data_IF_575580859332
#
_entry.id   IF_575580859332
#
_cell.length_a   1.000
_cell.length_b   1.000
_cell.length_c   1.000
_cell.angle_alpha   90.00
_cell.angle_beta   90.00
_cell.angle_gamma   90.00
#
_symmetry.space_group_name_H-M   'P 1'
#
loop_
_entity.id
_entity.type
_entity.pdbx_description
1 polymer ?
#
# COMPACT_ATOMS: atom_id res chain seq x y z
N UNK A 1 14.43 11.78 -25.53
CA UNK A 1 14.03 12.11 -23.88
C UNK A 1 12.30 12.03 -22.98
N UNK A 2 12.14 11.68 -22.76
CA UNK A 2 10.71 11.14 -22.22
C UNK A 2 10.78 12.52 -20.67
N UNK A 3 9.82 13.27 -20.56
CA UNK A 3 9.01 13.84 -19.92
C UNK A 3 8.29 13.81 -18.86
N UNK A 4 7.96 12.18 -18.53
CA UNK A 4 6.96 11.59 -18.18
C UNK A 4 7.51 10.17 -16.97
N UNK A 5 7.25 10.10 -16.07
CA UNK A 5 7.62 9.55 -14.89
C UNK A 5 7.46 7.68 -15.25
N UNK A 6 7.80 7.10 -14.97
CA UNK A 6 7.07 5.80 -14.34
C UNK A 6 7.10 5.32 -13.33
N UNK A 7 6.92 4.87 -12.80
CA UNK A 7 6.10 4.27 -11.30
C UNK A 7 7.24 4.11 -10.54
N UNK A 8 8.34 3.21 -10.87
CA UNK A 8 9.38 3.17 -10.10
C UNK A 8 10.53 4.50 -10.06
N UNK A 9 10.01 5.69 -10.87
CA UNK A 9 10.27 6.78 -10.44
C UNK A 9 9.85 7.76 -9.50
N UNK A 10 8.30 7.02 -9.06
CA UNK A 10 7.76 7.08 -7.92
C UNK A 10 7.82 7.17 -6.49
N UNK A 11 7.41 5.37 -6.76
CA UNK A 11 7.05 5.11 -5.47
C UNK A 11 8.76 4.39 -4.97
N UNK A 12 9.71 4.45 -5.68
CA UNK A 12 11.20 4.05 -5.04
C UNK A 12 11.36 5.26 -4.13
N UNK A 13 11.25 7.07 -4.68
CA UNK A 13 12.09 8.22 -3.92
C UNK A 13 10.67 7.71 -2.38
N UNK A 14 9.44 7.48 -2.56
CA UNK A 14 8.75 7.84 -1.50
C UNK A 14 9.22 6.66 -0.32
N UNK A 15 9.14 5.13 -1.30
CA UNK A 15 9.41 4.15 -0.18
C UNK A 15 10.63 4.14 0.87
N UNK A 16 12.36 5.05 0.11
CA UNK A 16 12.97 5.42 0.86
C UNK A 16 13.37 6.48 1.56
N UNK A 17 12.16 7.35 2.25
CA UNK A 17 12.07 8.55 2.19
C UNK A 17 12.85 9.59 2.06
N UNK A 18 12.83 9.43 0.64
CA UNK A 18 13.84 10.63 -0.19
C UNK A 18 12.94 11.86 -0.73
N UNK A 19 11.85 12.01 -0.12
CA UNK A 19 10.98 12.91 -0.30
C UNK A 19 9.72 13.27 0.72
N UNK A 20 9.48 14.62 1.06
CA UNK A 20 8.46 15.00 1.88
C UNK A 20 7.40 14.25 1.65
N UNK A 21 6.70 14.03 2.58
CA UNK A 21 5.42 13.89 2.77
C UNK A 21 4.29 14.75 1.52
N UNK A 22 4.77 15.85 1.59
CA UNK A 22 3.80 16.90 0.62
C UNK A 22 4.38 16.39 -0.64
N UNK A 23 5.45 16.16 -1.22
CA UNK A 23 6.06 15.86 -2.53
C UNK A 23 5.72 14.26 -2.76
N UNK A 24 5.57 13.17 -2.23
CA UNK A 24 5.11 11.97 -1.74
C UNK A 24 3.65 12.06 -2.81
N UNK A 25 2.65 13.13 -1.48
CA UNK A 25 1.36 13.62 -1.65
C UNK A 25 1.02 13.43 -3.02
N UNK A 26 1.67 14.30 -3.92
CA UNK A 26 1.73 15.33 -4.93
C UNK A 26 2.34 14.46 -5.94
N UNK A 27 3.65 13.61 -6.01
CA UNK A 27 3.92 12.89 -7.33
C UNK A 27 3.09 11.56 -7.05
N UNK A 28 1.75 10.97 -6.13
CA UNK A 28 1.17 9.92 -6.62
C UNK A 28 0.32 10.65 -7.16
N UNK A 29 -0.90 11.96 -7.23
CA UNK A 29 -1.57 12.38 -8.40
C UNK A 29 -1.07 12.18 -9.73
N UNK A 30 0.39 12.11 -9.62
CA UNK A 30 0.77 12.37 -10.94
C UNK A 30 0.04 10.90 -11.61
N UNK A 31 0.18 9.80 -10.98
CA UNK A 31 -0.57 8.50 -11.19
C UNK A 31 -1.49 7.92 -11.58
N UNK A 32 -2.28 9.16 -10.79
CA UNK A 32 -3.86 9.21 -11.03
C UNK A 32 -4.34 9.61 -12.37
N UNK A 33 -3.47 10.36 -13.54
CA UNK A 33 -3.86 11.46 -14.45
C UNK A 33 -2.98 11.14 -15.68
N UNK A 34 -1.82 10.63 -15.28
CA UNK A 34 -0.91 10.60 -16.29
C UNK A 34 0.01 8.98 -16.39
N UNK A 35 -0.40 7.95 -15.72
CA UNK A 35 -0.08 6.35 -15.86
C UNK A 35 -1.37 5.64 -16.01
N UNK A 36 -1.35 5.18 -17.66
CA UNK A 36 -2.38 4.65 -17.74
C UNK A 36 -3.07 3.34 -17.18
N UNK A 37 -4.77 3.93 -17.03
CA UNK A 37 -5.38 2.88 -16.17
C UNK A 37 -6.46 1.91 -16.59
N UNK A 38 -5.92 0.26 -16.19
CA UNK A 38 -6.86 -0.74 -17.26
C UNK A 38 -7.72 -0.62 -16.42
N UNK A 39 -8.78 -0.98 -17.19
CA UNK A 39 -10.50 -1.67 -16.46
C UNK A 39 -10.46 -2.68 -16.74
N UNK A 40 -10.66 -3.56 -15.74
CA UNK A 40 -11.37 -5.38 -15.80
C UNK A 40 -12.44 -5.17 -15.02
N UNK A 41 -12.95 -6.08 -15.50
CA UNK A 41 -14.59 -6.79 -14.35
C UNK A 41 -14.53 -7.81 -13.87
N UNK A 42 -15.12 -8.07 -12.51
CA UNK A 42 -15.35 -9.89 -12.26
C UNK A 42 -16.62 -9.58 -11.58
N UNK A 43 -17.60 -10.23 -12.57
CA UNK A 43 -19.11 -10.25 -12.19
C UNK A 43 -19.43 -8.85 -12.59
N UNK A 44 -20.21 -8.46 -11.72
CA UNK A 44 -20.55 -6.97 -11.68
C UNK A 44 -20.04 -5.91 -11.06
N UNK A 45 -18.82 -6.27 -10.61
CA UNK A 45 -17.81 -5.46 -9.93
C UNK A 45 -17.05 -5.10 -10.92
N UNK A 46 -16.46 -3.31 -11.28
CA UNK A 46 -15.72 -2.94 -11.93
C UNK A 46 -13.98 -2.40 -11.04
N UNK A 47 -12.93 -3.21 -11.31
CA UNK A 47 -11.39 -2.84 -11.21
C UNK A 47 -10.66 -2.07 -11.80
N UNK A 48 -9.78 -1.70 -11.56
CA UNK A 48 -8.97 -0.74 -12.56
C UNK A 48 -7.26 -1.31 -11.88
N UNK A 49 -6.59 -1.84 -12.85
CA UNK A 49 -5.07 -1.76 -12.47
C UNK A 49 -4.39 -0.79 -13.01
N UNK A 50 -2.87 -0.34 -13.05
CA UNK A 50 -1.86 0.15 -13.55
C UNK A 50 -0.93 -0.08 -14.74
N UNK A 51 -0.96 0.72 -15.68
CA UNK A 51 0.41 0.27 -16.34
C UNK A 51 1.71 0.70 -15.28
N UNK A 52 2.95 0.21 -15.80
CA UNK A 52 4.54 0.75 -15.16
C UNK A 52 4.70 2.14 -15.67
N UNK A 53 4.06 2.94 -16.83
CA UNK A 53 4.86 3.58 -17.49
C UNK A 53 3.30 3.95 -19.37
N UNK A 54 3.39 5.16 -19.85
CA UNK A 54 2.74 5.12 -21.27
C UNK A 54 4.12 5.62 -22.27
N UNK A 55 5.10 4.64 -22.20
CA UNK A 55 6.41 5.20 -22.53
C UNK A 55 6.16 3.99 -23.88
N UNK A 56 6.76 4.26 -25.18
CA UNK A 56 6.96 3.43 -26.09
C UNK A 56 8.18 3.20 -26.52
N UNK A 57 8.84 2.21 -27.19
CA UNK A 57 8.58 0.92 -27.47
C UNK A 57 8.09 0.40 -26.15
N UNK A 58 7.30 -0.74 -26.30
CA UNK A 58 7.03 -1.94 -24.96
C UNK A 58 8.15 -2.52 -25.03
N UNK A 59 8.86 -2.89 -23.41
CA UNK A 59 9.61 -3.67 -23.38
C UNK A 59 9.53 -4.38 -21.72
N UNK A 60 8.43 -5.39 -22.27
CA UNK A 60 8.90 -6.24 -20.32
C UNK A 60 8.08 -4.98 -19.72
N UNK A 61 8.84 -4.62 -18.29
CA UNK A 61 8.27 -4.05 -17.42
C UNK A 61 7.71 -1.95 -18.12
N UNK A 62 8.18 -1.98 -19.24
CA UNK A 62 8.05 -0.71 -19.71
C UNK A 62 6.51 -0.86 -20.62
N UNK A 63 5.47 0.56 -20.04
CA UNK A 63 4.35 0.51 -20.72
C UNK A 63 3.46 -1.30 -20.47
N UNK A 64 3.84 -1.07 -19.25
CA UNK A 64 3.11 -3.33 -18.82
C UNK A 64 2.03 -2.92 -17.77
N UNK A 65 1.48 -4.07 -17.41
CA UNK A 65 1.17 -4.30 -15.74
C UNK A 65 2.40 -5.55 -15.64
N UNK A 66 2.51 -4.42 -14.82
CA UNK A 66 3.88 -5.57 -13.75
C UNK A 66 3.49 -5.41 -12.35
N UNK A 67 2.64 -6.56 -12.04
CA UNK A 67 2.21 -7.07 -10.60
C UNK A 67 3.05 -6.51 -9.16
N UNK A 68 4.04 -7.02 -9.42
CA UNK A 68 5.07 -5.92 -8.29
C UNK A 68 5.04 -5.02 -8.22
N UNK A 69 4.90 -3.93 -9.02
CA UNK A 69 5.02 -2.66 -9.11
C UNK A 69 3.93 -1.78 -9.21
N UNK A 70 3.04 -2.63 -9.67
CA UNK A 70 1.48 -2.26 -9.04
C UNK A 70 1.68 -1.89 -7.49
N UNK A 71 1.69 -3.08 -6.74
CA UNK A 71 1.86 -3.41 -5.15
C UNK A 71 2.67 -2.52 -4.50
N UNK A 72 3.60 -2.08 -4.97
CA UNK A 72 4.81 -1.27 -4.77
C UNK A 72 4.09 0.24 -4.85
N UNK A 73 3.25 0.01 -6.14
CA UNK A 73 2.46 1.74 -5.98
C UNK A 73 1.84 1.93 -5.41
N UNK A 74 0.96 1.02 -4.89
CA UNK A 74 -0.24 0.67 -3.53
C UNK A 74 0.51 1.07 -2.71
N UNK A 75 1.33 0.54 -1.91
CA UNK A 75 2.37 0.40 -0.84
C UNK A 75 2.33 2.12 -0.55
N UNK A 76 3.15 3.03 -2.20
CA UNK A 76 3.54 4.47 -1.97
C UNK A 76 2.35 5.12 -1.61
N UNK A 77 0.97 4.63 -1.97
CA UNK A 77 -0.23 5.48 -2.29
C UNK A 77 -0.76 6.05 -0.33
N UNK A 78 -0.40 4.38 0.20
CA UNK A 78 -0.25 4.68 1.83
C UNK A 78 0.92 5.50 2.30
N UNK A 79 1.55 5.06 1.80
CA UNK A 79 2.86 5.94 2.79
C UNK A 79 3.14 7.32 2.58
N UNK A 80 1.98 8.37 1.08
CA UNK A 80 1.70 9.44 0.33
C UNK A 80 0.25 9.54 1.21
N UNK A 81 -0.16 9.02 2.16
CA UNK A 81 -1.65 9.32 3.46
C UNK A 81 -2.57 9.10 2.05
N UNK A 82 -2.71 8.40 1.54
CA UNK A 82 -3.96 8.24 0.30
C UNK A 82 -4.28 6.86 0.60
N UNK A 83 -4.69 6.37 1.71
CA UNK A 83 -5.41 5.37 1.85
C UNK A 83 -6.13 4.89 0.64
N UNK A 84 -7.51 5.49 0.64
CA UNK A 84 -8.57 4.94 -0.34
C UNK A 84 -7.77 4.49 -1.65
N UNK A 85 -7.30 5.16 -2.00
CA UNK A 85 -6.20 4.92 -3.81
C UNK A 85 -5.57 3.71 -3.04
N UNK A 86 -4.45 3.56 -2.34
CA UNK A 86 -3.74 2.84 -1.89
C UNK A 86 -4.62 0.98 -1.65
N UNK A 87 -5.77 1.37 -1.61
CA UNK A 87 -6.57 -0.11 -0.93
C UNK A 87 -7.36 -0.10 -1.77
N UNK A 88 -8.04 0.35 -3.19
CA UNK A 88 -8.41 0.50 -3.97
C UNK A 88 -7.32 -0.59 -5.37
N UNK A 89 -6.20 0.27 -5.07
CA UNK A 89 -5.18 -0.16 -6.26
C UNK A 89 -4.84 -1.64 -5.71
N UNK A 90 -4.55 -2.20 -4.40
CA UNK A 90 -4.39 -3.27 -3.91
C UNK A 90 -5.44 -4.40 -3.78
N UNK A 91 -6.30 -3.81 -4.02
CA UNK A 91 -7.83 -4.96 -3.87
C UNK A 91 -7.93 -5.19 -5.48
N UNK A 92 -7.85 -4.05 -5.98
CA UNK A 92 -7.31 -4.46 -7.56
C UNK A 92 -6.72 -5.35 -8.21
N UNK A 93 -5.00 -4.76 -8.48
CA UNK A 93 -4.11 -5.86 -7.99
C UNK A 93 -4.34 -7.81 -7.96
N UNK A 94 -4.29 -7.56 -6.12
CA UNK A 94 -5.04 -8.95 -5.76
C UNK A 94 -6.30 -9.82 -6.56
N UNK A 95 -7.29 -8.89 -7.06
CA UNK A 95 -8.31 -9.57 -7.43
C UNK A 95 -7.86 -10.19 -9.16
N UNK A 96 -6.81 -9.26 -9.75
CA UNK A 96 -6.16 -9.49 -11.06
C UNK A 96 -5.56 -10.75 -11.32
N UNK A 97 -4.58 -10.77 -10.11
CA UNK A 97 -3.22 -11.80 -10.43
C UNK A 97 -3.66 -12.80 -9.55
N UNK A 98 -3.92 -12.99 -8.35
CA UNK A 98 -4.16 -13.52 -7.68
C UNK A 98 -5.45 -14.24 -7.41
N UNK A 99 -6.52 -14.00 -7.37
CA UNK A 99 -7.54 -14.77 -7.24
C UNK A 99 -8.50 -15.41 -8.51
N UNK A 100 -8.21 -13.96 -9.56
CA UNK A 100 -9.18 -14.12 -10.67
C UNK A 100 -7.73 -15.14 -11.81
N UNK A 101 -6.45 -14.53 -11.51
CA UNK A 101 -5.34 -15.03 -12.72
C UNK A 101 -5.29 -16.45 -13.27
N UNK A 102 -4.16 -16.96 -14.18
CA UNK A 102 -4.67 -18.42 -14.76
C UNK A 102 -4.47 -19.13 -14.08
N UNK A 103 -3.63 -18.86 -12.68
CA UNK A 103 -2.90 -19.95 -11.59
C UNK A 103 -2.93 -18.79 -10.21
N UNK A 104 -3.79 -19.43 -9.10
CA UNK A 104 -4.23 -18.20 -8.24
C UNK A 104 -2.59 -18.06 -7.27
N UNK A 105 -1.64 -19.41 -7.78
CA UNK A 105 -0.29 -19.59 -7.19
C UNK A 105 0.91 -18.35 -7.63
N UNK A 106 0.52 -18.74 -9.25
CA UNK A 106 1.15 -18.12 -10.28
C UNK A 106 1.15 -17.22 -11.54
N UNK A 107 0.70 -15.82 -10.42
CA UNK A 107 0.48 -14.17 -11.07
C UNK A 107 0.16 -14.67 -12.60
N UNK A 108 -1.10 -15.23 -13.08
CA UNK A 108 -1.23 -14.90 -14.11
C UNK A 108 -2.69 -13.52 -14.14
N UNK A 109 -1.79 -12.74 -15.00
CA UNK A 109 -3.09 -11.60 -14.67
C UNK A 109 -4.38 -11.98 -16.11
N UNK A 110 -5.26 -11.49 -15.64
CA UNK A 110 -6.63 -11.20 -16.25
C UNK A 110 -6.80 -9.86 -17.37
N UNK A 111 -6.40 -8.79 -16.66
CA UNK A 111 -5.75 -7.64 -17.05
C UNK A 111 -4.92 -7.60 -18.36
N UNK A 112 -4.64 -8.56 -19.28
CA UNK A 112 -3.53 -8.04 -20.00
C UNK A 112 -3.37 -7.19 -20.72
N UNK A 113 -2.67 -6.54 -20.18
CA UNK A 113 -1.99 -4.91 -20.26
C UNK A 113 -0.23 -5.28 -20.95
N UNK A 114 -0.14 -6.31 -22.17
CA UNK A 114 1.04 -6.22 -22.88
C UNK A 114 0.76 -5.75 -24.51
N UNK A 115 1.22 -4.55 -25.01
CA UNK A 115 0.88 -4.18 -25.83
C UNK A 115 2.20 -4.86 -27.15
N UNK A 116 2.90 -5.44 -26.73
CA UNK A 116 3.83 -5.99 -27.37
C UNK A 116 3.37 -7.43 -28.06
N UNK A 117 3.26 -8.47 -26.43
CA UNK A 117 3.64 -10.03 -26.86
C UNK A 117 2.16 -10.65 -26.20
N UNK A 118 1.40 -10.00 -25.59
CA UNK A 118 -0.17 -10.17 -25.11
C UNK A 118 0.18 -11.69 -24.03
N UNK A 119 1.54 -11.63 -23.42
CA UNK A 119 1.79 -12.94 -22.54
C UNK A 119 1.51 -12.17 -21.37
N UNK A 120 1.29 -13.59 -20.43
CA UNK A 120 1.33 -13.23 -19.11
C UNK A 120 2.24 -14.21 -18.36
N UNK A 121 3.33 -13.41 -17.53
CA UNK A 121 4.29 -13.82 -17.25
C UNK A 121 3.77 -14.53 -15.60
N UNK A 122 4.50 -15.82 -15.75
CA UNK A 122 3.99 -16.21 -14.30
C UNK A 122 5.34 -16.93 -13.48
N UNK A 123 5.14 -16.64 -12.16
CA UNK A 123 6.37 -17.32 -10.97
C UNK A 123 7.00 -16.41 -10.73
N UNK A 124 6.42 -15.38 -11.10
CA UNK A 124 7.79 -14.09 -10.13
C UNK A 124 6.97 -13.86 -8.81
N UNK A 125 8.69 -14.37 -7.77
CA UNK A 125 8.27 -14.31 -6.55
C UNK A 125 8.01 -12.63 -5.95
N UNK A 126 9.05 -11.73 -6.67
CA UNK A 126 8.89 -10.42 -6.49
C UNK A 126 7.69 -9.92 -5.50
N UNK A 127 6.36 -10.52 -6.58
CA UNK A 127 5.45 -10.01 -6.30
C UNK A 127 4.63 -10.12 -4.70
N UNK A 128 5.37 -11.29 -4.34
CA UNK A 128 4.96 -12.06 -3.43
C UNK A 128 5.62 -10.96 -2.13
N UNK A 129 6.57 -10.54 -2.12
CA UNK A 129 7.50 -10.32 -1.05
C UNK A 129 6.72 -8.16 -1.22
N UNK A 130 6.82 -8.04 -2.13
CA UNK A 130 6.03 -6.55 -1.96
C UNK A 130 4.37 -6.48 -1.77
N UNK A 131 3.37 -6.90 -2.33
CA UNK A 131 2.40 -7.29 -1.55
C UNK A 131 2.22 -7.39 -0.73
N UNK A 132 2.79 -8.47 -0.02
CA UNK A 132 3.14 -8.71 1.40
C UNK A 132 3.27 -7.09 2.52
N UNK A 133 4.53 -6.65 1.83
CA UNK A 133 4.67 -5.21 2.53
C UNK A 133 3.38 -4.19 2.28
N UNK A 134 2.75 -4.07 0.82
CA UNK A 134 1.83 -3.12 0.70
C UNK A 134 0.55 -3.46 1.53
N UNK A 135 0.32 -4.86 2.73
CA UNK A 135 -0.48 -5.42 3.39
C UNK A 135 -0.36 -4.86 4.62
N UNK A 136 0.94 -5.14 5.00
CA UNK A 136 1.28 -5.02 6.23
C UNK A 136 2.01 -3.76 6.66
N UNK A 137 2.87 -2.79 5.95
CA UNK A 137 3.67 -1.34 6.44
C UNK A 137 2.75 -0.24 5.38
N UNK A 138 1.46 -1.07 4.62
CA UNK A 138 0.51 0.02 3.75
C UNK A 138 -0.87 -0.10 4.39
N UNK A 139 -1.31 -1.20 4.56
CA UNK A 139 -3.33 -1.05 4.83
C UNK A 139 -3.03 -1.06 6.49
N UNK A 140 -2.15 -2.13 6.90
CA UNK A 140 -2.18 -2.75 8.28
C UNK A 140 -1.33 -1.11 8.94
N UNK A 141 -0.02 -0.48 8.20
CA UNK A 141 0.90 0.50 8.22
C UNK A 141 1.56 0.48 9.52
N UNK A 142 1.77 -1.17 9.55
CA UNK A 142 2.85 -1.55 10.71
C UNK A 142 4.48 -1.45 10.52
N UNK A 143 5.49 -0.34 11.20
CA UNK A 143 6.72 -0.02 10.76
C UNK A 143 7.37 0.28 11.44
N UNK A 144 8.08 -1.22 12.14
CA UNK A 144 9.32 -1.13 13.08
C UNK A 144 10.14 -0.79 12.51
N UNK A 145 10.80 0.45 13.62
CA UNK A 145 12.05 1.09 13.39
C UNK A 145 12.93 0.70 14.47
N UNK A 146 13.15 -0.20 14.76
CA UNK A 146 14.08 -0.93 15.60
C UNK A 146 15.17 0.05 16.45
N UNK A 147 16.30 -0.04 15.26
CA UNK A 147 17.35 1.03 15.33
C UNK A 147 16.84 1.93 16.35
N UNK A 148 15.89 2.85 16.02
CA UNK A 148 15.46 4.07 16.65
C UNK A 148 14.40 3.61 18.12
N UNK A 149 13.99 2.14 18.04
CA UNK A 149 13.12 2.24 19.34
C UNK A 149 11.57 2.32 19.22
N UNK A 150 11.64 2.62 17.89
CA UNK A 150 10.09 2.84 17.51
C UNK A 150 8.72 1.96 16.76
N UNK A 151 8.03 2.02 17.05
CA UNK A 151 7.25 1.42 15.71
C UNK A 151 5.79 2.42 15.85
N UNK A 152 5.98 2.10 14.46
CA UNK A 152 4.93 3.22 13.96
C UNK A 152 3.74 2.36 13.57
N UNK A 153 2.68 2.69 13.99
CA UNK A 153 1.21 2.40 13.41
C UNK A 153 0.61 3.31 12.92
N UNK A 154 0.43 3.46 11.07
CA UNK A 154 -0.44 4.13 10.42
C UNK A 154 -1.19 3.47 9.67
N UNK A 155 -2.58 3.47 10.19
CA UNK A 155 -3.90 3.12 9.31
C UNK A 155 -3.66 3.15 7.91
N UNK A 156 -4.40 2.46 7.29
CA UNK A 156 -4.30 2.33 5.98
C UNK A 156 -6.12 2.08 5.26
N UNK A 157 -6.47 1.79 6.24
CA UNK A 157 -7.85 1.55 6.54
C UNK A 157 -8.96 2.64 5.79
N UNK A 158 -9.69 2.21 4.60
CA UNK A 158 -10.71 3.07 3.61
C UNK A 158 -11.78 3.32 4.77
N UNK A 159 -12.14 4.90 4.54
CA UNK A 159 -13.08 5.31 5.29
C UNK A 159 -13.74 4.66 5.93
N UNK A 160 -14.73 3.83 5.26
CA UNK A 160 -15.51 2.76 5.38
C UNK A 160 -15.54 1.48 6.21
N UNK A 161 -14.11 1.48 6.28
CA UNK A 161 -13.90 0.37 7.57
C UNK A 161 -13.97 0.83 8.85
N UNK A 162 -15.26 -0.20 10.06
CA UNK A 162 -15.01 0.20 11.48
C UNK A 162 -14.22 -0.89 12.02
N UNK A 163 -13.47 -1.56 11.63
CA UNK A 163 -12.31 -2.45 12.24
C UNK A 163 -11.53 -3.17 11.24
N UNK A 164 -10.49 -3.45 11.87
CA UNK A 164 -9.49 -4.44 11.42
C UNK A 164 -8.77 -5.23 12.28
N UNK A 165 -8.17 -6.04 12.15
CA UNK A 165 -7.36 -6.58 12.78
C UNK A 165 -5.87 -7.83 12.11
N UNK A 166 -4.41 -7.78 12.48
CA UNK A 166 -3.81 -8.78 12.27
C UNK A 166 -3.05 -9.29 13.14
N UNK A 167 -2.42 -10.32 13.34
CA UNK A 167 -1.72 -10.94 13.74
C UNK A 167 -0.79 -11.79 13.11
N UNK A 168 0.57 -11.04 12.92
CA UNK A 168 1.95 -11.47 13.02
C UNK A 168 2.71 -12.32 14.35
N UNK A 169 3.71 -12.93 14.52
CA UNK A 169 4.72 -13.51 15.40
C UNK A 169 5.21 -12.04 16.01
N UNK A 170 5.60 -11.13 15.87
CA UNK A 170 6.13 -10.06 16.56
C UNK A 170 5.17 -8.68 17.02
N UNK A 171 4.09 -8.86 16.44
CA UNK A 171 2.76 -7.88 17.08
C UNK A 171 1.12 -8.45 16.50
N UNK A 172 0.46 -8.56 17.58
CA UNK A 172 -0.76 -8.83 17.50
C UNK A 172 -1.88 -6.69 17.75
N UNK A 173 -2.18 -6.46 16.18
CA UNK A 173 -3.04 -5.26 16.38
C UNK A 173 -4.24 -5.70 16.12
N UNK A 174 -5.03 -4.77 16.60
CA UNK A 174 -6.33 -4.76 16.56
C UNK A 174 -7.09 -3.34 16.50
N UNK A 175 -7.80 -2.59 15.34
CA UNK A 175 -8.27 -1.29 14.93
C UNK A 175 -9.64 -1.27 15.45
N UNK A 176 -10.21 -0.31 16.07
CA UNK A 176 -11.93 -0.33 15.66
C UNK A 176 -12.06 1.69 15.81
N UNK A 177 -13.11 2.18 14.42
CA UNK A 177 -13.55 3.45 14.26
C UNK A 177 -14.89 3.71 15.16
N UNK A 178 -15.65 4.01 16.12
CA UNK A 178 -16.56 4.70 16.87
C UNK A 178 -17.32 5.76 16.61
N UNK A 179 -17.60 6.42 16.30
CA UNK A 179 -18.13 7.87 16.18
C UNK A 179 -16.70 9.02 15.61
N UNK A 180 -16.67 9.59 17.08
CA UNK A 180 -15.21 10.79 16.90
C UNK A 180 -13.90 9.89 17.22
N UNK A 181 -13.67 8.73 17.58
CA UNK A 181 -13.17 8.05 18.23
C UNK A 181 -12.19 6.75 17.42
N UNK A 182 -10.86 6.33 17.48
CA UNK A 182 -10.20 5.33 16.97
C UNK A 182 -9.46 4.44 18.36
N UNK A 183 -9.87 3.17 18.07
CA UNK A 183 -9.39 2.31 19.48
C UNK A 183 -8.27 1.50 18.65
N UNK A 184 -7.50 1.37 19.32
CA UNK A 184 -6.20 0.32 19.32
C UNK A 184 -6.00 -0.75 20.45
N UNK A 185 -5.54 -1.55 20.08
CA UNK A 185 -5.08 -2.65 20.92
C UNK A 185 -3.93 -3.65 20.26
N UNK A 186 -2.36 -3.17 20.81
CA UNK A 186 -1.44 -3.13 20.56
C UNK A 186 -0.69 -4.34 21.21
N UNK A 187 -0.39 -5.68 20.89
CA UNK A 187 0.17 -6.90 21.70
C UNK A 187 1.10 -6.62 20.97
N UNK A 188 2.61 -6.69 21.14
CA UNK A 188 4.07 -6.32 20.61
C UNK A 188 4.79 -7.25 21.38
N UNK A 189 5.63 -9.04 21.00
CA UNK A 189 6.31 -9.20 21.16
C UNK A 189 7.61 -9.34 20.44
N UNK A 190 8.23 -8.34 20.02
CA UNK A 190 9.81 -8.00 19.55
C UNK A 190 10.54 -8.10 20.89
N UNK A 191 11.72 -8.68 20.82
CA UNK A 191 13.14 -9.00 21.75
C UNK A 191 13.46 -7.96 22.45
N UNK A 192 13.53 -6.99 21.70
CA UNK A 192 13.39 -5.29 22.89
C UNK A 192 12.15 -4.37 22.20
N UNK A 193 11.07 -4.51 23.50
CA UNK A 193 10.08 -3.65 23.17
C UNK A 193 9.87 -2.71 22.50
N UNK A 194 9.27 -1.84 22.04
CA UNK A 194 9.60 -0.32 20.79
C UNK A 194 8.64 -0.04 21.37
N UNK A 195 8.91 1.91 21.49
CA UNK A 195 7.29 2.84 21.82
C UNK A 195 6.59 2.68 19.78
N UNK A 196 5.13 2.69 20.76
CA UNK A 196 4.52 2.65 19.68
C UNK A 196 4.16 4.09 19.56
N UNK A 197 3.67 4.63 18.10
CA UNK A 197 3.81 5.87 17.76
C UNK A 197 2.64 5.48 16.90
N UNK A 198 1.49 6.14 17.18
CA UNK A 198 0.60 5.86 16.47
C UNK A 198 -0.14 7.31 15.47
N UNK A 199 0.52 7.21 14.31
CA UNK A 199 0.45 8.09 13.16
C UNK A 199 -0.97 8.29 12.53
N UNK A 200 -1.46 9.14 13.05
CA UNK A 200 -3.44 9.53 12.17
C UNK A 200 -3.17 10.45 10.77
N UNK A 201 -3.42 10.14 9.77
CA UNK A 201 -3.54 11.02 8.54
C UNK A 201 -4.62 11.56 8.96
N UNK A 202 -3.90 13.84 8.78
CA UNK A 202 -4.53 14.40 8.94
C UNK A 202 -4.88 15.45 7.16
N UNK A 203 -5.00 14.00 6.14
CA UNK A 203 -4.79 14.87 4.86
C UNK A 203 -3.56 15.60 4.05
N UNK A 204 -3.88 15.04 3.08
CA UNK A 204 -2.58 16.04 1.59
C UNK A 204 -1.36 15.82 2.33
N UNK A 205 -1.30 14.35 2.97
CA UNK A 205 0.24 14.28 2.77
C UNK A 205 0.87 14.26 4.67
N UNK A 206 0.29 14.97 5.19
CA UNK A 206 0.17 15.59 6.65
C UNK A 206 -0.42 14.46 7.62
N UNK A 207 0.36 14.61 8.90
CA UNK A 207 0.61 13.42 9.55
C UNK A 207 0.30 14.27 11.38
N UNK A 208 -0.59 13.25 12.28
CA UNK A 208 -0.28 13.61 13.81
C UNK A 208 0.23 12.51 14.14
N UNK A 209 1.63 12.61 14.95
CA UNK A 209 1.98 11.93 15.48
C UNK A 209 1.78 11.86 17.31
N UNK A 210 1.22 10.75 17.96
CA UNK A 210 1.17 10.47 18.93
C UNK A 210 1.52 9.25 19.21
N UNK A 211 3.08 9.11 20.85
CA UNK A 211 3.86 8.25 21.13
C UNK A 211 3.03 7.64 22.62
N UNK A 212 3.39 6.57 22.55
CA UNK A 212 2.92 5.24 23.90
C UNK A 212 3.64 4.65 24.67
N UNK A 213 3.63 4.30 25.01
CA UNK A 213 5.20 3.36 25.69
C UNK A 213 5.67 2.26 24.94
N UNK A 214 6.74 1.48 25.98
CA UNK A 214 7.44 0.26 25.12
C UNK A 214 6.71 -0.48 26.04
N UNK A 215 4.86 -0.69 26.51
CA UNK A 215 4.41 -1.74 27.52
C UNK A 215 4.09 -2.48 26.12
N UNK A 216 4.09 -3.85 26.45
CA UNK A 216 4.10 -4.87 25.92
C UNK A 216 2.47 -5.37 25.19
N UNK A 217 1.70 -4.98 26.29
CA UNK A 217 0.21 -5.01 25.77
C UNK A 217 -0.13 -3.59 26.17
N UNK A 218 -1.10 -2.48 24.77
CA UNK A 218 -1.44 -1.38 25.19
C UNK A 218 -2.83 -1.50 25.26
N UNK A 219 -3.51 -0.56 25.59
CA UNK A 219 -5.05 -0.02 24.67
C UNK A 219 -5.25 1.45 24.51
N UNK A 220 -5.20 1.78 23.42
CA UNK A 220 -4.92 3.27 22.86
C UNK A 220 -6.34 4.09 22.10
N UNK A 221 -6.98 5.07 23.05
CA UNK A 221 -7.99 5.76 22.05
C UNK A 221 -7.08 7.47 22.19
N UNK A 222 -8.16 7.29 20.84
CA UNK A 222 -7.94 8.67 19.97
C UNK A 222 -8.67 9.61 19.60
N UNK A 223 -9.03 10.56 19.15
CA UNK A 223 -9.82 11.60 18.66
C UNK A 223 -9.38 11.16 17.04
N UNK A 224 -10.44 10.97 16.36
CA UNK A 224 -10.36 11.00 14.98
C UNK A 224 -9.79 12.67 14.15
N UNK A 225 -8.75 12.64 13.69
CA UNK A 225 -8.66 13.62 13.00
C UNK A 225 -9.12 14.10 11.90
N UNK A 226 -9.93 15.03 11.63
CA UNK A 226 -10.42 15.25 10.49
C UNK A 226 -10.05 16.14 9.24
#
# INVERSE_FOLDING_TARGET
IHNDAALWSIYTPIDCGACSPEQAYEATKYVDTRIPHIRFSLGNEQFSTISTSDWAPYEWSINNVAMAEVSHMALAYFQAGRPDAGFKLLKSNLIDFMYMGTSPANFGQISKYDANLGEAYRDFSDVTGITSRALIEGLFGITPQALDGLCIIRPGFPADWDSASVKTPYIEYSFRRSGSKEYYKVIQNFTRPLQIVIRQNTGNGHYKDTAFSSDSVQTIVLDTVG
#
